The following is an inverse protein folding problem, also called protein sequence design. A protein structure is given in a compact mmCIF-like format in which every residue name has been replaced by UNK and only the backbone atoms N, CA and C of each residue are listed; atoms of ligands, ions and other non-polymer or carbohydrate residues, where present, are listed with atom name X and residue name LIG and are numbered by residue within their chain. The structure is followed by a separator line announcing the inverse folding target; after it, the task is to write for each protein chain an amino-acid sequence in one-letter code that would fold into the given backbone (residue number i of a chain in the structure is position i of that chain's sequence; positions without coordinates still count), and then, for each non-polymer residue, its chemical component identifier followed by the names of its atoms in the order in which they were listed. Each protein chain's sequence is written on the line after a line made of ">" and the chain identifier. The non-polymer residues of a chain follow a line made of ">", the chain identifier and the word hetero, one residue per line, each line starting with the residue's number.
data_IF_222401795444
#
_entry.id   IF_222401795444
#
_cell.length_a   1.000
_cell.length_b   1.000
_cell.length_c   1.000
_cell.angle_alpha   90.00
_cell.angle_beta   90.00
_cell.angle_gamma   90.00
#
_symmetry.space_group_name_H-M   'P 1'
#
loop_
_entity.id
_entity.type
_entity.pdbx_description
1 polymer ?
#
# COMPACT_ATOMS: atom_id res chain seq x y z
N UNK A 1 14.56 -2.49 42.77
CA UNK A 1 15.16 -0.72 43.03
C UNK A 1 14.77 -0.83 41.03
N UNK A 2 13.53 -0.83 40.46
CA UNK A 2 13.68 -0.75 38.92
C UNK A 2 13.88 0.65 38.59
N UNK A 3 14.93 0.92 38.77
CA UNK A 3 15.31 2.07 37.29
C UNK A 3 14.58 2.32 36.32
N UNK A 4 13.83 3.27 36.48
CA UNK A 4 13.01 3.31 35.36
C UNK A 4 13.74 3.62 33.98
N UNK A 5 14.59 3.07 33.20
CA UNK A 5 15.28 3.25 31.98
C UNK A 5 14.70 3.82 31.50
N UNK A 6 14.89 5.10 31.00
CA UNK A 6 14.25 5.85 29.74
C UNK A 6 14.56 5.45 28.66
N UNK A 7 14.44 4.42 28.22
CA UNK A 7 14.72 3.85 26.92
C UNK A 7 13.56 3.13 26.29
N UNK A 8 13.00 3.39 25.41
CA UNK A 8 12.15 2.74 24.21
C UNK A 8 12.95 2.07 23.24
N UNK A 9 13.10 0.57 23.28
CA UNK A 9 13.09 -0.46 22.84
C UNK A 9 12.07 -0.40 21.44
N UNK A 10 13.15 -0.89 20.21
CA UNK A 10 11.89 -1.24 19.14
C UNK A 10 12.72 -3.01 18.74
N UNK A 11 11.52 -3.76 18.39
CA UNK A 11 11.82 -4.81 18.28
C UNK A 11 10.97 -5.10 16.77
N UNK A 12 11.49 -5.83 15.83
CA UNK A 12 11.02 -6.67 15.37
C UNK A 12 10.28 -7.92 15.67
N UNK A 13 8.80 -8.06 15.72
CA UNK A 13 8.37 -9.68 15.50
C UNK A 13 8.52 -10.35 14.20
N UNK A 14 8.70 -11.38 14.23
CA UNK A 14 9.10 -11.70 13.08
C UNK A 14 8.26 -13.62 13.25
N UNK A 15 7.19 -13.95 12.62
CA UNK A 15 7.02 -15.05 13.01
C UNK A 15 6.00 -15.80 11.28
N UNK A 16 5.43 -17.08 11.55
CA UNK A 16 5.14 -17.47 10.12
C UNK A 16 3.71 -17.19 10.06
N UNK A 17 2.81 -16.85 11.04
CA UNK A 17 1.56 -16.50 11.22
C UNK A 17 1.44 -15.24 10.89
N UNK A 18 2.55 -14.55 10.65
CA UNK A 18 2.39 -12.73 9.69
C UNK A 18 2.79 -13.36 8.38
N UNK A 19 1.85 -12.91 7.58
CA UNK A 19 1.51 -13.10 6.03
C UNK A 19 2.99 -11.74 5.32
N UNK A 20 4.19 -12.57 6.00
CA UNK A 20 4.99 -12.12 4.81
C UNK A 20 6.04 -11.98 3.70
N UNK A 21 6.48 -11.22 2.98
CA UNK A 21 7.25 -11.87 1.64
C UNK A 21 8.47 -12.64 2.04
N UNK A 22 9.22 -12.00 3.39
CA UNK A 22 10.29 -12.76 3.94
C UNK A 22 9.91 -14.05 4.77
N UNK A 23 10.24 -14.85 4.59
CA UNK A 23 10.38 -16.15 4.98
C UNK A 23 11.25 -16.26 5.94
N UNK A 24 10.54 -16.45 7.59
CA UNK A 24 11.62 -16.90 8.23
C UNK A 24 11.39 -18.32 8.99
N UNK A 25 12.07 -18.78 9.59
CA UNK A 25 12.09 -20.42 9.86
C UNK A 25 11.78 -20.78 11.29
N UNK A 26 11.57 -19.49 11.93
CA UNK A 26 11.29 -19.81 13.74
C UNK A 26 10.83 -18.00 13.76
N UNK A 27 9.30 -18.30 14.94
CA UNK A 27 9.54 -17.01 15.35
C UNK A 27 10.57 -16.53 16.47
N UNK A 28 10.70 -14.93 16.05
CA UNK A 28 11.55 -14.19 16.82
C UNK A 28 11.19 -12.88 17.05
N UNK A 29 12.34 -12.24 18.16
CA UNK A 29 12.00 -11.09 18.05
C UNK A 29 13.05 -10.18 18.03
N UNK A 30 13.63 -9.35 16.98
CA UNK A 30 14.65 -9.13 17.10
C UNK A 30 14.78 -7.38 16.91
N UNK A 31 15.36 -7.02 18.06
CA UNK A 31 15.93 -5.47 18.42
C UNK A 31 16.50 -5.03 17.29
N UNK A 32 16.20 -4.18 16.81
CA UNK A 32 16.57 -2.94 15.45
C UNK A 32 16.59 -1.43 15.88
N UNK A 33 16.23 -1.15 17.18
CA UNK A 33 16.52 0.63 17.64
C UNK A 33 16.14 0.34 19.03
N UNK A 34 17.35 1.46 19.39
CA UNK A 34 16.89 1.74 21.08
C UNK A 34 16.75 3.37 20.82
N UNK A 35 16.09 4.11 21.97
CA UNK A 35 15.84 5.60 21.78
C UNK A 35 15.72 6.36 22.77
N UNK A 36 16.29 6.99 23.23
CA UNK A 36 16.59 7.66 24.70
C UNK A 36 15.32 8.71 24.56
N UNK A 37 13.96 8.13 25.49
CA UNK A 37 12.58 8.91 25.52
C UNK A 37 13.08 10.38 26.35
N UNK A 38 13.56 11.01 27.04
CA UNK A 38 14.31 12.24 27.18
C UNK A 38 14.82 13.29 25.81
N UNK A 39 15.79 12.62 25.50
CA UNK A 39 16.65 13.44 25.06
C UNK A 39 15.83 13.30 23.21
N UNK A 40 14.94 12.17 22.93
CA UNK A 40 14.49 11.63 21.82
C UNK A 40 15.69 10.77 20.57
N UNK A 41 16.99 11.05 21.37
CA UNK A 41 18.21 10.64 19.93
C UNK A 41 18.36 8.98 20.20
N UNK A 42 18.27 8.47 18.94
CA UNK A 42 18.64 6.74 19.01
C UNK A 42 19.86 6.93 19.56
N UNK A 43 20.05 5.60 20.21
CA UNK A 43 21.33 5.01 20.26
C UNK A 43 21.55 3.82 19.97
N UNK A 44 22.91 3.28 19.90
CA UNK A 44 22.74 1.87 19.17
C UNK A 44 22.68 0.78 20.05
N UNK A 45 21.52 -0.24 19.20
CA UNK A 45 20.82 -1.21 19.73
C UNK A 45 22.06 -2.42 20.05
N UNK A 46 23.27 -2.56 19.15
CA UNK A 46 24.30 -3.72 19.41
C UNK A 46 24.86 -3.54 21.00
N UNK A 47 24.72 -2.33 21.85
CA UNK A 47 25.40 -1.91 22.94
C UNK A 47 24.06 -3.06 23.84
N UNK A 48 22.74 -2.47 23.94
CA UNK A 48 21.83 -3.01 24.60
C UNK A 48 21.30 -4.55 24.17
N UNK A 49 21.27 -5.07 23.10
CA UNK A 49 21.24 -6.29 22.89
C UNK A 49 22.27 -7.20 23.57
N UNK A 50 23.58 -6.48 23.59
CA UNK A 50 24.82 -7.50 24.36
C UNK A 50 24.46 -7.49 25.32
N UNK A 51 24.09 -6.34 26.55
CA UNK A 51 23.62 -6.52 27.57
C UNK A 51 22.50 -6.99 28.30
N UNK A 52 21.73 -7.47 27.44
CA UNK A 52 20.55 -7.88 27.69
C UNK A 52 19.86 -9.69 26.98
N UNK A 53 21.65 -9.68 26.66
CA UNK A 53 21.45 -11.16 25.81
C UNK A 53 19.95 -11.36 24.70
N UNK A 54 19.89 -9.91 23.87
CA UNK A 54 19.15 -10.12 23.21
C UNK A 54 19.64 -10.19 21.67
N UNK A 55 18.87 -10.85 20.73
CA UNK A 55 19.22 -11.09 19.31
C UNK A 55 18.81 -9.29 18.66
N UNK A 56 20.19 -9.00 18.03
CA UNK A 56 20.35 -7.74 17.27
C UNK A 56 19.77 -7.89 15.85
N UNK A 57 19.68 -6.70 15.14
CA UNK A 57 19.74 -6.59 13.74
C UNK A 57 20.88 -6.67 12.94
N UNK A 58 21.51 -7.67 11.97
CA UNK A 58 22.57 -7.58 11.27
C UNK A 58 22.96 -6.41 11.11
N UNK A 59 24.14 -5.77 11.45
CA UNK A 59 25.08 -5.00 10.57
C UNK A 59 25.88 -5.49 9.24
N UNK A 60 26.20 -4.05 7.89
CA UNK A 60 26.71 -4.56 6.86
C UNK A 60 27.88 -3.49 7.19
N UNK A 61 29.00 -3.47 7.30
CA UNK A 61 29.97 -2.85 7.81
C UNK A 61 30.92 -2.26 6.50
N UNK A 62 30.70 -2.68 5.55
CA UNK A 62 31.34 -3.09 4.06
C UNK A 62 30.61 -2.04 3.32
N UNK A 63 29.18 -1.86 3.58
CA UNK A 63 28.43 -0.92 2.65
C UNK A 63 28.50 0.36 3.02
N UNK A 64 28.83 1.75 2.68
CA UNK A 64 29.38 2.45 3.44
C UNK A 64 28.47 4.07 2.12
N UNK A 65 28.64 3.92 1.36
CA UNK A 65 28.21 4.58 -0.42
C UNK A 65 26.55 4.43 -0.55
N UNK A 66 25.71 4.98 -1.30
CA UNK A 66 24.52 4.96 -1.70
C UNK A 66 24.63 3.97 -2.83
N UNK A 67 25.38 3.94 -3.67
CA UNK A 67 25.35 3.58 -4.81
C UNK A 67 25.83 1.83 -4.19
N UNK A 68 26.73 1.64 -3.08
CA UNK A 68 26.79 0.26 -2.70
C UNK A 68 25.96 -0.33 -1.89
N UNK A 69 24.86 0.77 -1.64
CA UNK A 69 23.80 -0.32 -1.05
C UNK A 69 22.78 -0.65 -1.93
N UNK A 70 22.50 0.39 -2.81
CA UNK A 70 21.57 0.77 -4.36
C UNK A 70 22.20 -0.86 -5.28
N UNK A 71 23.31 -1.12 -5.50
CA UNK A 71 23.71 -2.47 -5.83
C UNK A 71 23.71 -3.70 -5.00
N UNK A 72 23.64 -3.48 -4.23
CA UNK A 72 23.74 -5.05 -3.03
C UNK A 72 22.20 -5.13 -2.94
N UNK A 73 21.32 -3.98 -3.01
CA UNK A 73 19.68 -4.50 -2.98
C UNK A 73 19.30 -4.98 -4.51
N UNK A 74 19.80 -5.27 -5.53
CA UNK A 74 19.41 -5.74 -6.62
C UNK A 74 19.80 -7.50 -6.49
N UNK A 75 20.41 -7.67 -6.19
CA UNK A 75 20.94 -9.01 -5.35
C UNK A 75 20.46 -9.58 -4.48
N UNK A 76 19.43 -9.24 -3.35
CA UNK A 76 18.87 -9.70 -2.81
C UNK A 76 17.73 -10.91 -2.82
N UNK A 77 17.81 -11.84 -2.55
CA UNK A 77 16.60 -12.62 -2.53
C UNK A 77 15.14 -12.39 -1.97
N UNK A 78 14.27 -11.88 -2.15
CA UNK A 78 12.99 -10.80 -1.88
C UNK A 78 12.42 -12.19 -0.56
N UNK A 79 12.64 -13.55 -0.51
CA UNK A 79 11.84 -14.62 0.56
C UNK A 79 12.91 -14.30 1.51
N UNK A 80 14.36 -13.95 1.75
CA UNK A 80 15.46 -13.57 3.02
C UNK A 80 15.25 -12.25 3.33
N UNK A 81 15.42 -11.44 2.29
CA UNK A 81 15.64 -9.91 2.92
C UNK A 81 14.77 -9.19 1.77
N UNK A 82 14.07 -8.25 2.67
CA UNK A 82 13.51 -6.71 1.93
C UNK A 82 14.34 -5.81 1.01
N UNK A 83 15.25 -5.76 2.02
CA UNK A 83 16.73 -4.43 1.33
C UNK A 83 17.23 -4.20 3.13
N UNK A 84 17.54 -3.36 3.10
CA UNK A 84 18.68 -2.09 4.40
C UNK A 84 17.71 -1.21 4.55
N UNK A 85 18.22 -0.64 6.27
CA UNK A 85 17.93 0.39 6.64
C UNK A 85 19.47 0.98 6.91
N UNK A 86 19.62 2.41 6.64
CA UNK A 86 20.61 3.39 6.91
C UNK A 86 20.19 4.13 7.94
N UNK A 87 21.15 4.07 9.18
CA UNK A 87 20.67 5.29 9.85
C UNK A 87 22.23 6.37 9.34
N UNK A 88 21.81 7.82 9.51
CA UNK A 88 23.00 9.19 9.42
C UNK A 88 23.50 8.73 11.04
N UNK A 89 23.97 9.75 11.14
CA UNK A 89 24.78 10.45 12.78
C UNK A 89 23.78 11.52 13.61
N UNK A 90 22.63 11.80 12.85
CA UNK A 90 21.47 12.02 13.08
C UNK A 90 20.58 11.30 14.12
N UNK A 91 20.49 10.19 13.47
CA UNK A 91 19.54 8.79 13.91
C UNK A 91 18.54 8.80 12.63
N UNK A 92 18.56 9.38 11.71
CA UNK A 92 18.04 9.67 10.49
C UNK A 92 17.84 8.31 9.91
N UNK A 93 16.77 7.57 9.10
CA UNK A 93 16.87 6.41 8.66
C UNK A 93 16.13 6.77 7.40
N UNK A 94 16.65 5.92 6.45
CA UNK A 94 16.50 5.60 4.90
C UNK A 94 16.25 3.93 4.65
N UNK A 95 15.29 3.76 4.05
CA UNK A 95 15.22 2.27 3.78
C UNK A 95 15.80 2.35 2.16
N UNK A 96 16.04 1.26 1.88
CA UNK A 96 16.47 0.79 0.25
C UNK A 96 16.31 -0.60 -0.07
N UNK A 97 14.87 -0.67 -0.30
CA UNK A 97 14.21 -1.70 -0.61
C UNK A 97 14.99 -2.42 -2.13
N UNK A 98 14.68 -3.77 -2.12
CA UNK A 98 15.09 -4.64 -3.60
C UNK A 98 13.77 -4.11 -4.40
N UNK A 99 14.09 -3.81 -5.92
CA UNK A 99 13.48 -4.35 -6.45
C UNK A 99 12.42 -5.35 -6.52
N UNK A 100 13.17 -6.47 -6.46
CA UNK A 100 12.15 -8.00 -6.91
C UNK A 100 11.35 -7.39 -5.00
N UNK A 101 11.98 -7.85 -4.17
CA UNK A 101 11.06 -7.39 -2.94
C UNK A 101 9.66 -6.53 -3.13
N UNK A 102 9.92 -5.36 -4.13
CA UNK A 102 9.45 -4.23 -4.38
C UNK A 102 8.14 -5.19 -5.34
N UNK A 103 8.66 -5.74 -6.25
CA UNK A 103 7.53 -6.50 -7.09
C UNK A 103 6.86 -7.56 -6.45
N UNK A 104 7.39 -8.35 -5.49
CA UNK A 104 6.45 -9.19 -4.41
C UNK A 104 5.27 -8.16 -3.81
N UNK A 105 5.36 -7.02 -3.08
CA UNK A 105 5.05 -6.41 -2.65
C UNK A 105 3.92 -5.63 -3.03
N UNK A 106 3.72 -5.36 -4.35
CA UNK A 106 2.46 -4.76 -5.06
C UNK A 106 2.11 -5.95 -5.96
N UNK A 107 2.61 -7.15 -5.88
CA UNK A 107 1.83 -8.61 -6.41
C UNK A 107 0.72 -8.58 -5.41
N UNK A 108 1.55 -9.23 -3.62
CA UNK A 108 0.81 -10.17 -3.29
C UNK A 108 -0.01 -9.53 -2.10
N UNK A 109 -0.42 -8.11 -2.25
CA UNK A 109 -1.22 -7.16 -2.09
C UNK A 109 -1.36 -7.03 -0.64
N UNK A 110 -0.30 -6.90 0.30
CA UNK A 110 -0.49 -7.00 1.67
C UNK A 110 -1.43 -5.81 1.96
N UNK A 111 -2.31 -6.07 3.37
CA UNK A 111 -3.23 -5.16 3.80
C UNK A 111 -4.47 -4.69 2.79
N UNK A 112 -4.91 -5.46 1.72
CA UNK A 112 -6.35 -4.90 1.36
C UNK A 112 -5.38 -4.01 0.21
N UNK A 113 -3.74 -4.06 -0.21
CA UNK A 113 -3.30 -2.89 -0.72
C UNK A 113 -2.43 -3.58 -1.97
N UNK A 114 -3.05 -4.56 -2.34
CA UNK A 114 -2.03 -4.86 -3.75
C UNK A 114 -3.26 -5.70 -4.34
N UNK A 115 -2.35 -6.60 -6.18
CA UNK A 115 -3.02 -5.89 -7.09
C UNK A 115 -3.87 -7.83 -7.05
N UNK A 116 -3.40 -8.77 -6.85
CA UNK A 116 -3.60 -10.02 -7.05
C UNK A 116 -2.38 -9.99 -7.56
N UNK A 117 -2.16 -11.84 -8.61
CA UNK A 117 -0.85 -12.20 -8.78
C UNK A 117 -0.31 -11.28 -10.13
N UNK A 118 0.33 -10.79 -9.95
CA UNK A 118 1.62 -9.60 -10.98
C UNK A 118 1.35 -10.99 -11.81
N UNK A 119 0.97 -10.73 -12.97
CA UNK A 119 1.59 -11.47 -14.70
C UNK A 119 2.66 -10.36 -15.26
N UNK A 120 3.78 -10.55 -14.23
CA UNK A 120 5.11 -9.62 -14.89
C UNK A 120 5.53 -10.12 -16.37
N UNK A 121 4.17 -10.64 -16.99
CA UNK A 121 4.98 -11.26 -18.14
C UNK A 121 5.56 -9.68 -18.54
N UNK A 122 6.36 -9.66 -19.91
CA UNK A 122 7.58 -8.61 -19.86
C UNK A 122 6.45 -7.29 -20.59
N UNK A 123 5.43 -8.31 -20.95
CA UNK A 123 4.52 -6.99 -22.84
C UNK A 123 3.19 -6.72 -21.84
N UNK A 124 2.70 -7.14 -20.88
CA UNK A 124 1.40 -7.04 -19.94
C UNK A 124 1.02 -6.62 -19.15
N UNK A 125 1.32 -5.48 -18.58
CA UNK A 125 0.75 -5.36 -17.16
C UNK A 125 -1.07 -4.79 -17.36
N UNK A 126 -1.29 -5.40 -16.22
CA UNK A 126 -2.94 -5.79 -15.80
C UNK A 126 -3.34 -4.20 -15.80
N UNK A 127 -3.69 -3.32 -16.16
CA UNK A 127 -4.16 -1.66 -16.01
C UNK A 127 -5.16 -1.22 -14.82
N UNK A 128 -5.82 -2.34 -14.45
CA UNK A 128 -6.99 -2.80 -13.33
C UNK A 128 -5.24 -3.12 -11.89
N UNK A 129 -4.73 -3.17 -12.03
CA UNK A 129 -3.76 -3.30 -11.24
C UNK A 129 -3.07 -1.58 -10.95
N UNK A 130 -2.77 -0.84 -12.02
CA UNK A 130 -2.48 0.15 -11.66
C UNK A 130 -3.85 1.30 -11.26
N UNK A 131 -4.74 1.19 -11.49
CA UNK A 131 -5.85 1.83 -11.23
C UNK A 131 -5.84 1.61 -9.57
N UNK A 132 -5.68 0.29 -8.51
CA UNK A 132 -5.17 0.38 -7.52
C UNK A 132 -4.28 0.72 -6.92
N UNK A 133 -3.02 0.84 -8.04
CA UNK A 133 -1.92 1.76 -7.09
C UNK A 133 -2.48 3.14 -6.93
N UNK A 134 -3.20 3.67 -7.78
CA UNK A 134 -3.45 5.11 -7.68
C UNK A 134 -4.39 5.56 -6.93
N UNK A 135 -5.36 4.00 -6.74
CA UNK A 135 -6.66 4.60 -5.68
C UNK A 135 -6.17 4.31 -3.94
N UNK A 136 -5.14 3.72 -4.38
CA UNK A 136 -4.80 3.73 -2.70
C UNK A 136 -3.33 4.62 -2.48
N UNK A 137 -2.61 5.77 -3.54
CA UNK A 137 -1.86 6.69 -3.44
C UNK A 137 0.10 6.46 -3.11
N UNK A 138 0.29 5.22 -3.88
CA UNK A 138 1.17 4.54 -3.97
C UNK A 138 2.03 4.06 -5.40
N UNK A 139 1.34 5.38 -6.49
CA UNK A 139 1.91 5.71 -7.47
C UNK A 139 3.42 6.40 -7.33
N UNK A 140 3.83 7.12 -6.53
CA UNK A 140 5.07 7.77 -6.62
C UNK A 140 6.02 6.56 -5.81
N UNK A 141 6.06 5.81 -5.10
CA UNK A 141 6.82 4.86 -4.41
C UNK A 141 6.52 3.39 -5.78
N UNK A 142 5.55 3.56 -6.42
CA UNK A 142 5.25 2.49 -7.89
C UNK A 142 6.38 2.62 -8.51
N UNK A 143 6.53 4.44 -9.05
CA UNK A 143 7.42 4.71 -10.51
C UNK A 143 8.58 4.93 -10.30
N UNK A 144 9.22 4.69 -8.70
CA UNK A 144 10.70 5.09 -8.45
C UNK A 144 11.30 3.64 -8.87
N UNK A 145 10.75 2.39 -8.60
CA UNK A 145 11.08 1.05 -9.17
C UNK A 145 10.76 0.43 -10.13
N UNK A 146 9.55 0.97 -10.67
CA UNK A 146 9.05 0.60 -12.44
C UNK A 146 8.72 1.91 -13.09
N UNK A 147 9.82 2.72 -13.80
CA UNK A 147 9.70 4.36 -14.41
C UNK A 147 8.81 3.78 -15.48
N UNK A 148 9.51 2.45 -15.99
CA UNK A 148 8.95 2.43 -17.48
C UNK A 148 7.18 2.06 -17.83
N UNK A 149 6.33 2.30 -16.85
CA UNK A 149 5.00 2.36 -16.58
C UNK A 149 4.54 3.74 -16.66
N UNK A 150 5.12 5.00 -16.28
CA UNK A 150 5.05 6.38 -15.95
C UNK A 150 3.57 6.42 -17.29
N UNK A 151 3.69 6.47 -17.91
CA UNK A 151 2.68 6.99 -19.03
C UNK A 151 1.38 5.51 -18.91
N UNK A 152 1.39 5.03 -18.80
CA UNK A 152 0.26 3.96 -18.36
C UNK A 152 -0.27 4.27 -16.98
N UNK A 153 0.23 4.91 -15.94
CA UNK A 153 -0.03 5.04 -14.84
C UNK A 153 -1.09 6.17 -14.98
N UNK A 154 -0.48 7.56 -15.26
CA UNK A 154 -0.87 8.63 -16.29
C UNK A 154 -2.40 8.46 -16.46
N UNK A 155 -2.40 7.30 -17.52
CA UNK A 155 -3.80 6.87 -17.85
C UNK A 155 -4.54 6.36 -17.07
N UNK A 156 -4.01 5.50 -16.08
CA UNK A 156 -5.11 5.22 -15.03
C UNK A 156 -5.59 6.04 -14.09
N UNK A 157 -4.97 6.75 -13.94
CA UNK A 157 -4.95 7.95 -12.84
C UNK A 157 -6.23 9.05 -13.46
N UNK A 158 -5.99 9.40 -14.41
CA UNK A 158 -7.28 9.89 -15.83
C UNK A 158 -8.48 9.56 -15.80
N UNK A 159 -8.58 7.98 -16.06
CA UNK A 159 -9.68 7.11 -16.30
C UNK A 159 -10.31 7.00 -14.84
N UNK A 160 -9.59 6.86 -13.49
CA UNK A 160 -9.88 7.18 -12.10
C UNK A 160 -10.45 8.13 -11.96
N UNK A 161 -9.66 9.65 -12.15
CA UNK A 161 -10.97 10.62 -11.98
C UNK A 161 -12.03 10.69 -12.90
N UNK A 162 -12.14 10.17 -13.72
CA UNK A 162 -13.39 10.44 -14.27
C UNK A 162 -14.50 9.35 -13.30
N UNK A 163 -13.83 8.15 -13.38
CA UNK A 163 -14.82 7.11 -12.19
C UNK A 163 -15.33 8.05 -11.64
N UNK A 164 -14.18 8.41 -10.74
CA UNK A 164 -14.57 9.35 -9.51
C UNK A 164 -15.37 10.79 -9.29
N UNK A 165 -15.67 11.50 -10.39
CA UNK A 165 -16.64 12.66 -10.97
C UNK A 165 -17.79 12.33 -11.39
N UNK A 166 -17.90 10.88 -11.82
CA UNK A 166 -19.31 10.59 -12.67
C UNK A 166 -20.21 10.08 -11.19
N UNK A 167 -19.26 9.17 -10.25
CA UNK A 167 -19.70 8.66 -9.36
C UNK A 167 -20.18 9.95 -8.19
N UNK A 168 -19.70 10.72 -8.54
CA UNK A 168 -19.91 12.27 -7.39
C UNK A 168 -21.26 12.65 -8.00
N UNK A 169 -21.17 12.92 -9.20
CA UNK A 169 -22.21 13.42 -10.30
C UNK A 169 -23.39 12.47 -9.57
N UNK A 170 -23.52 11.10 -9.45
CA UNK A 170 -24.59 11.05 -9.58
C UNK A 170 -25.07 10.80 -8.11
N UNK A 171 -23.96 10.35 -7.38
CA UNK A 171 -25.12 10.32 -5.65
C UNK A 171 -24.94 12.31 -4.71
N UNK A 172 -24.48 13.60 -6.10
CA UNK A 172 -24.99 14.72 -5.26
C UNK A 172 -26.32 15.10 -5.65
N UNK A 173 -27.08 14.04 -6.50
CA UNK A 173 -28.51 14.17 -6.93
C UNK A 173 -29.11 13.12 -5.80
N UNK A 174 -29.07 12.35 -4.91
CA UNK A 174 -29.40 11.68 -4.33
C UNK A 174 -28.93 11.79 -2.58
N UNK A 175 -27.92 12.76 -2.62
CA UNK A 175 -27.05 12.92 -1.50
C UNK A 175 -27.83 12.88 0.11
N UNK A 176 -28.68 14.17 -0.09
CA UNK A 176 -29.54 14.65 0.53
C UNK A 176 -30.80 14.32 1.40
N UNK A 177 -31.24 13.15 0.20
CA UNK A 177 -32.21 12.83 0.33
C UNK A 177 -32.36 11.45 1.82
N UNK A 178 -33.11 11.99 3.20
CA UNK A 178 -32.96 11.75 4.13
C UNK A 178 -33.80 10.08 4.64
N UNK A 179 -34.88 10.26 3.35
CA UNK A 179 -35.93 9.20 3.88
C UNK A 179 -35.38 7.89 2.56
N UNK A 180 -35.74 6.88 3.23
CA UNK A 180 -35.14 5.51 2.33
C UNK A 180 -36.30 5.25 1.64
N UNK A 181 -37.57 5.21 1.48
CA UNK A 181 -38.16 5.12 0.29
C UNK A 181 -38.04 5.61 -0.55
N UNK A 182 -37.93 6.88 -0.81
CA UNK A 182 -37.43 8.24 -1.77
C UNK A 182 -36.04 8.30 -2.22
N UNK A 183 -35.37 7.68 -1.44
CA UNK A 183 -34.04 7.57 -2.09
C UNK A 183 -33.94 6.02 -2.76
N UNK A 184 -34.79 5.34 -2.62
CA UNK A 184 -34.23 3.48 -3.30
C UNK A 184 -35.36 3.91 -4.64
N UNK A 185 -36.63 5.22 -4.73
CA UNK A 185 -37.05 5.58 -5.79
C UNK A 185 -36.06 6.40 -6.60
N UNK A 186 -35.18 6.99 -6.31
CA UNK A 186 -34.53 8.20 -6.87
C UNK A 186 -33.86 7.55 -7.20
N UNK A 187 -32.58 6.34 -6.75
CA UNK A 187 -31.65 5.61 -6.82
C UNK A 187 -32.05 4.84 -8.43
N UNK A 188 -33.22 4.52 -8.22
CA UNK A 188 -33.46 3.80 -9.90
C UNK A 188 -33.98 4.44 -10.35
N UNK A 189 -34.43 5.57 -10.75
CA UNK A 189 -34.31 6.73 -11.68
C UNK A 189 -33.09 6.75 -12.21
N UNK A 190 -31.91 7.26 -11.19
CA UNK A 190 -30.74 7.40 -11.83
C UNK A 190 -30.26 6.42 -13.04
N UNK A 191 -30.48 6.70 -14.27
CA UNK A 191 -29.65 5.93 -15.25
C UNK A 191 -28.44 5.21 -15.25
N UNK A 192 -28.23 4.49 -13.76
CA UNK A 192 -27.11 3.99 -13.61
C UNK A 192 -26.26 2.93 -14.87
N UNK A 193 -24.99 2.72 -14.81
CA UNK A 193 -24.25 1.73 -15.66
C UNK A 193 -24.61 0.36 -15.79
N UNK A 194 -25.19 -0.22 -14.42
CA UNK A 194 -24.53 -1.35 -13.78
C UNK A 194 -25.77 -1.64 -12.53
N UNK A 195 -25.79 -2.47 -11.92
CA UNK A 195 -26.68 -3.32 -10.79
C UNK A 195 -25.68 -3.11 -9.89
N UNK A 196 -24.38 -2.84 -9.56
CA UNK A 196 -23.55 -2.91 -9.00
C UNK A 196 -23.14 -1.27 -7.85
N UNK A 197 -23.83 -0.15 -8.83
CA UNK A 197 -23.78 1.28 -8.76
C UNK A 197 -24.80 1.77 -7.78
N UNK A 198 -26.31 1.06 -7.67
CA UNK A 198 -26.81 1.23 -6.63
C UNK A 198 -26.02 0.96 -5.16
N UNK A 199 -26.26 -0.59 -5.55
CA UNK A 199 -25.80 -1.07 -3.92
C UNK A 199 -24.62 0.21 -2.95
N UNK A 200 -23.55 0.37 -4.06
CA UNK A 200 -22.29 1.09 -3.24
C UNK A 200 -22.92 3.10 -3.35
N UNK A 201 -24.07 3.36 -3.39
CA UNK A 201 -24.83 4.94 -3.55
C UNK A 201 -25.35 4.89 -2.05
N UNK A 202 -26.24 3.66 -1.87
CA UNK A 202 -26.82 3.41 -0.74
C UNK A 202 -25.84 2.93 0.59
N UNK A 203 -24.58 2.06 0.33
CA UNK A 203 -23.33 1.96 1.37
C UNK A 203 -22.59 3.30 1.98
N UNK A 204 -22.89 4.14 0.45
CA UNK A 204 -21.52 5.41 0.62
C UNK A 204 -22.57 6.32 1.95
N UNK A 205 -23.90 6.03 1.00
CA UNK A 205 -24.85 6.86 2.42
C UNK A 205 -24.92 6.32 3.63
N UNK A 206 -25.10 5.23 3.84
CA UNK A 206 -25.27 4.79 4.71
C UNK A 206 -23.82 4.74 5.84
N UNK A 207 -23.12 5.13 5.47
CA UNK A 207 -21.58 5.47 6.12
C UNK A 207 -20.94 7.02 6.19
N UNK A 208 -21.83 7.85 5.52
CA UNK A 208 -22.08 9.22 5.79
C UNK A 208 -20.47 10.01 4.56
N UNK A 209 -20.08 8.76 3.60
CA UNK A 209 -19.33 9.39 2.95
C UNK A 209 -19.34 10.24 1.90
N UNK A 210 -18.76 11.72 1.72
CA UNK A 210 -18.99 12.95 1.18
C UNK A 210 -18.51 12.37 -0.20
N UNK A 211 -17.95 11.69 -0.86
CA UNK A 211 -16.41 11.67 -1.68
C UNK A 211 -16.58 10.10 -2.25
N UNK A 212 -16.51 10.22 -3.54
CA UNK A 212 -16.38 8.93 -4.18
C UNK A 212 -15.09 8.50 -3.86
N UNK A 213 -14.18 9.39 -4.11
CA UNK A 213 -12.46 8.40 -4.28
C UNK A 213 -12.73 8.51 -2.38
N UNK A 214 -13.02 9.36 -1.67
CA UNK A 214 -12.87 8.33 0.06
C UNK A 214 -13.42 7.80 0.36
N UNK A 215 -14.42 7.41 -0.42
CA UNK A 215 -15.71 6.11 -0.28
C UNK A 215 -14.47 5.18 -0.84
N UNK A 216 -14.06 4.96 -2.38
CA UNK A 216 -13.71 4.13 -3.06
C UNK A 216 -12.19 3.59 -2.79
N UNK A 217 -11.18 4.69 -1.05
CA UNK A 217 -10.17 4.13 -1.23
C UNK A 217 -10.52 3.12 0.07
N UNK A 218 -11.67 2.87 1.04
CA UNK A 218 -12.05 2.06 1.63
C UNK A 218 -12.88 0.72 1.68
N UNK A 219 -13.66 0.52 0.46
CA UNK A 219 -14.06 -0.54 -0.07
C UNK A 219 -13.49 -1.93 -0.73
N UNK A 220 -13.59 -2.93 -0.14
CA UNK A 220 -13.31 -4.16 -0.80
C UNK A 220 -12.65 -4.15 -2.63
N UNK A 221 -11.69 -4.09 -3.28
CA UNK A 221 -10.98 -4.56 -4.33
C UNK A 221 -12.31 -4.73 -5.24
N UNK A 222 -12.82 -6.16 -4.69
CA UNK A 222 -14.16 -6.93 -5.37
C UNK A 222 -14.98 -5.95 -5.74
N UNK A 223 -15.79 -5.33 -4.65
CA UNK A 223 -16.51 -4.50 -5.13
C UNK A 223 -16.18 -3.25 -5.49
N UNK A 224 -14.96 -2.71 -5.85
CA UNK A 224 -14.46 -0.94 -6.89
C UNK A 224 -13.97 -2.17 -8.11
N UNK A 225 -13.70 -3.50 -7.89
CA UNK A 225 -13.40 -3.34 -9.60
C UNK A 225 -14.81 -4.00 -10.72
N UNK A 226 -16.32 -4.38 -9.76
CA UNK A 226 -16.94 -4.18 -10.57
C UNK A 226 -17.52 -2.89 -11.19
N UNK A 227 -17.36 -1.78 -10.42
CA UNK A 227 -18.10 -0.57 -10.62
C UNK A 227 -16.67 -0.02 -11.56
N UNK A 228 -15.36 -0.31 -11.31
CA UNK A 228 -14.67 0.04 -12.31
C UNK A 228 -15.07 -0.49 -13.80
N UNK A 229 -14.61 -1.77 -13.52
CA UNK A 229 -14.73 -2.65 -15.00
C UNK A 229 -16.22 -2.04 -16.31
N UNK A 230 -17.38 -1.37 -14.86
CA UNK A 230 -18.46 -1.05 -15.71
C UNK A 230 -18.48 0.47 -16.38
N UNK A 231 -17.34 0.64 -15.54
CA UNK A 231 -17.29 2.30 -16.25
C UNK A 231 -16.13 2.09 -17.84
N UNK A 232 -15.06 1.64 -17.54
CA UNK A 232 -14.37 1.14 -18.78
C UNK A 232 -15.04 0.43 -19.76
N UNK A 233 -16.28 -0.40 -19.48
CA UNK A 233 -16.45 -0.86 -20.43
C UNK A 233 -17.92 0.06 -21.49
N UNK A 234 -17.88 1.04 -20.87
CA UNK A 234 -18.96 2.00 -21.46
C UNK A 234 -18.07 2.69 -22.65
N UNK A 235 -16.72 2.80 -22.23
CA UNK A 235 -15.95 3.60 -23.01
C UNK A 235 -14.59 3.03 -24.18
N UNK A 236 -14.52 1.81 -23.63
CA UNK A 236 -14.30 0.54 -24.83
C UNK A 236 -15.54 0.49 -25.91
N UNK A 237 -15.03 1.54 -26.99
CA UNK A 237 -15.85 1.36 -28.43
C UNK A 237 -15.54 -0.01 -28.89
N UNK A 238 -16.01 -0.55 -29.26
CA UNK A 238 -16.16 -2.07 -30.17
C UNK A 238 -15.24 -1.71 -30.89
N UNK A 239 -13.90 -2.46 -30.78
CA UNK A 239 -12.81 -2.46 -31.42
C UNK A 239 -13.65 -2.80 -33.23
N UNK A 240 -13.66 -1.72 -33.70
CA UNK A 240 -14.05 -1.71 -35.43
C UNK A 240 -12.85 -2.63 -36.35
#
# INVERSE_FOLDING_TARGET
>A
MCDVCGRCYMFELVADDFRRIVRYEAPRIVLHGVRDITTLLEEDPGVYASQNGWECAREFPHLTTHEEILSATKGLNPWQQAGFVVRDALGNRIKYLSPQYMAFFFAMGWQNKGFGPLNLGGENFDFDCLVEVHRFGAEHTFLHFFPKWAELMAQAAGEYAELVARFDAYYAQVREVTEQRELAQRVKALALPNKAWPALIFEMKKEDVRTARTFFAFIPRSRFLKVWKSHRDLFRKPRT
#
